data_IF_730872277607
#
_entry.id   IF_730872277607
#
_cell.length_a   1.000
_cell.length_b   1.000
_cell.length_c   1.000
_cell.angle_alpha   90.00
_cell.angle_beta   90.00
_cell.angle_gamma   90.00
#
_symmetry.space_group_name_H-M   'P 1'
#
loop_
_entity.id
_entity.type
_entity.pdbx_description
1 polymer ?
#
# COMPACT_ATOMS: atom_id res chain seq x y z
N UNK A 1 26.30 42.43 33.93
CA UNK A 1 27.02 42.77 35.23
C UNK A 1 26.42 41.93 36.24
N UNK A 2 26.79 40.66 36.15
CA UNK A 2 26.73 39.13 37.61
C UNK A 2 25.08 38.29 37.43
N UNK A 3 26.01 37.41 37.08
CA UNK A 3 26.23 36.21 37.91
C UNK A 3 25.24 35.39 38.98
N UNK A 4 24.88 34.39 38.87
CA UNK A 4 24.97 33.37 39.99
C UNK A 4 24.10 32.25 38.92
N UNK A 5 24.22 30.90 39.31
CA UNK A 5 25.68 29.77 39.83
C UNK A 5 25.17 28.52 39.83
N UNK A 6 25.98 27.68 39.66
CA UNK A 6 25.52 26.30 39.14
C UNK A 6 25.55 25.27 39.93
N UNK A 7 24.52 24.02 39.78
CA UNK A 7 24.80 23.05 40.60
C UNK A 7 24.33 22.20 39.87
N UNK A 8 25.39 20.66 39.86
CA UNK A 8 25.62 19.46 39.32
C UNK A 8 25.16 18.53 39.97
N UNK A 9 24.30 17.06 39.16
CA UNK A 9 24.01 16.30 39.92
C UNK A 9 24.22 14.87 39.91
N UNK A 10 25.34 14.54 40.50
CA UNK A 10 25.83 12.96 40.24
C UNK A 10 25.45 11.54 40.01
N UNK A 11 26.04 10.57 38.98
CA UNK A 11 25.48 9.38 38.18
C UNK A 11 26.64 8.68 39.37
N UNK A 12 26.13 7.70 40.24
CA UNK A 12 27.07 6.73 39.94
C UNK A 12 27.34 5.32 39.14
N UNK A 13 28.44 4.88 38.94
CA UNK A 13 28.97 4.34 38.56
C UNK A 13 29.09 2.82 39.14
N UNK A 14 28.82 1.41 38.47
CA UNK A 14 28.63 0.18 38.79
C UNK A 14 29.46 -0.67 37.34
N UNK A 15 30.69 -0.78 37.83
CA UNK A 15 31.49 -1.90 37.26
C UNK A 15 30.99 -3.86 37.07
N UNK A 16 30.84 -4.46 36.70
CA UNK A 16 30.62 -5.59 36.93
C UNK A 16 30.79 -6.53 35.84
N UNK A 17 31.80 -7.57 35.39
CA UNK A 17 32.37 -8.31 34.88
C UNK A 17 31.63 -9.93 34.86
N UNK A 18 31.62 -10.13 33.48
CA UNK A 18 31.37 -11.76 33.49
C UNK A 18 31.56 -12.38 31.75
N UNK A 19 31.83 -13.22 31.96
CA UNK A 19 32.23 -13.74 30.06
C UNK A 19 31.08 -13.88 29.28
N UNK A 20 31.64 -14.12 27.90
CA UNK A 20 30.44 -14.16 26.49
C UNK A 20 29.42 -15.83 26.92
N UNK A 21 28.23 -15.30 27.20
CA UNK A 21 26.58 -16.06 27.20
C UNK A 21 26.64 -16.41 25.70
N UNK A 22 27.21 -17.56 24.91
CA UNK A 22 26.31 -18.02 23.85
C UNK A 22 24.98 -18.18 23.76
N UNK A 23 23.68 -17.89 23.30
CA UNK A 23 22.72 -18.24 23.53
C UNK A 23 21.96 -17.73 22.55
N UNK A 24 20.82 -18.21 21.65
CA UNK A 24 20.51 -18.77 20.21
C UNK A 24 19.22 -17.70 19.86
N UNK A 25 18.82 -17.50 18.38
CA UNK A 25 18.32 -17.04 17.71
C UNK A 25 16.78 -17.26 18.88
N UNK A 26 16.47 -15.90 18.79
CA UNK A 26 14.83 -15.48 18.77
C UNK A 26 14.64 -14.06 18.99
N UNK A 27 13.76 -14.02 18.27
CA UNK A 27 13.47 -12.44 17.92
C UNK A 27 12.31 -11.93 18.82
N UNK A 28 13.03 -10.82 20.08
CA UNK A 28 11.75 -10.26 20.51
C UNK A 28 11.31 -8.45 20.62
N UNK A 29 10.37 -7.92 20.46
CA UNK A 29 10.76 -6.56 20.16
C UNK A 29 10.57 -5.97 22.10
N UNK A 30 11.25 -5.41 22.47
CA UNK A 30 10.68 -4.72 24.19
C UNK A 30 10.30 -3.32 23.35
N UNK A 31 9.27 -2.40 23.77
CA UNK A 31 8.91 -1.73 23.68
C UNK A 31 9.12 -0.33 24.82
N UNK A 32 9.22 0.61 24.62
CA UNK A 32 9.27 2.11 25.17
C UNK A 32 8.32 3.13 25.31
N UNK A 33 7.26 3.19 26.07
CA UNK A 33 6.39 4.65 26.00
C UNK A 33 6.61 5.93 26.54
N UNK A 34 6.45 6.63 25.63
CA UNK A 34 6.25 8.38 26.36
C UNK A 34 4.86 8.64 25.88
N UNK A 35 4.22 9.45 27.21
CA UNK A 35 2.98 9.27 27.30
C UNK A 35 2.51 10.57 25.97
N UNK A 36 0.93 10.85 25.59
CA UNK A 36 0.24 11.41 25.14
C UNK A 36 -1.03 11.12 24.30
N UNK A 37 -1.48 10.04 24.38
CA UNK A 37 -2.87 9.71 23.66
C UNK A 37 -3.33 9.44 22.46
N UNK A 38 -1.67 10.18 21.16
CA UNK A 38 -2.16 10.04 19.89
C UNK A 38 -1.79 9.35 19.34
N UNK A 39 -2.50 8.66 18.36
CA UNK A 39 -1.81 7.51 17.46
C UNK A 39 -0.80 8.13 16.24
N UNK A 40 0.31 8.30 16.79
CA UNK A 40 1.62 8.49 15.92
C UNK A 40 2.12 6.87 15.73
N UNK A 41 1.68 6.73 14.26
CA UNK A 41 2.33 5.91 13.39
C UNK A 41 3.39 4.80 14.33
N UNK A 42 3.01 3.21 14.73
CA UNK A 42 4.33 2.67 14.85
C UNK A 42 4.99 2.27 13.60
N UNK A 43 6.11 3.04 14.28
CA UNK A 43 7.59 2.92 13.53
C UNK A 43 8.09 1.29 13.21
N UNK A 44 7.81 0.79 12.35
CA UNK A 44 8.62 -0.62 11.51
C UNK A 44 10.04 -0.13 11.78
N UNK A 45 10.42 -0.57 12.82
CA UNK A 45 11.81 -0.82 13.15
C UNK A 45 12.40 -1.67 12.58
N UNK A 46 11.50 -2.41 11.96
CA UNK A 46 12.10 -4.47 11.54
C UNK A 46 11.99 -4.52 9.81
N UNK A 47 11.37 -3.55 8.73
CA UNK A 47 12.11 -3.40 7.87
C UNK A 47 12.33 -1.25 7.49
N UNK A 48 13.54 -1.43 6.63
CA UNK A 48 14.16 -0.51 6.46
C UNK A 48 13.19 0.82 5.62
N UNK A 49 11.59 1.15 5.56
CA UNK A 49 11.29 2.31 4.58
C UNK A 49 11.45 3.17 5.58
N UNK A 50 11.46 4.58 4.34
CA UNK A 50 11.03 5.88 4.91
C UNK A 50 9.89 6.46 4.50
N UNK A 51 9.30 6.75 4.85
CA UNK A 51 8.27 8.02 5.12
C UNK A 51 7.85 9.34 4.70
N UNK A 52 7.47 9.80 3.39
CA UNK A 52 7.65 10.83 2.85
C UNK A 52 5.94 11.51 3.06
N UNK A 53 6.18 12.61 3.75
CA UNK A 53 4.74 13.50 3.62
C UNK A 53 4.86 14.87 3.29
N UNK A 54 4.05 14.77 2.16
CA UNK A 54 3.22 16.04 1.65
C UNK A 54 2.58 17.24 2.67
N UNK A 55 2.75 18.21 2.10
CA UNK A 55 1.99 18.98 3.42
C UNK A 55 1.76 20.87 2.45
N UNK A 56 1.25 20.99 2.60
CA UNK A 56 0.18 22.55 2.01
C UNK A 56 0.83 23.73 3.53
N UNK A 57 1.62 24.92 3.20
CA UNK A 57 1.33 26.00 4.10
C UNK A 57 1.93 27.03 4.06
N UNK A 58 2.06 28.51 4.52
CA UNK A 58 2.31 28.84 5.86
C UNK A 58 1.93 29.45 6.74
N UNK A 59 1.91 30.16 7.87
CA UNK A 59 3.63 30.32 8.72
C UNK A 59 3.28 29.64 10.39
N UNK A 60 4.54 29.04 10.64
CA UNK A 60 5.66 29.75 11.78
C UNK A 60 6.77 28.38 11.96
N UNK A 61 8.26 28.65 12.05
CA UNK A 61 9.11 28.27 12.10
C UNK A 61 9.80 27.49 12.77
N UNK A 62 10.73 26.59 12.74
CA UNK A 62 12.09 25.96 12.89
C UNK A 62 11.66 24.12 13.78
N UNK A 63 12.18 23.32 13.76
CA UNK A 63 14.23 23.13 12.77
C UNK A 63 14.21 21.61 12.22
N UNK A 64 15.02 21.66 11.60
CA UNK A 64 15.80 20.25 10.97
C UNK A 64 16.02 20.52 9.59
N UNK A 65 17.18 20.43 8.83
CA UNK A 65 17.41 20.02 8.03
C UNK A 65 17.33 19.03 6.78
N UNK A 66 16.01 19.17 6.32
CA UNK A 66 15.02 18.10 5.10
C UNK A 66 14.89 18.80 4.22
N UNK A 67 15.39 18.82 2.90
CA UNK A 67 15.11 19.39 1.55
C UNK A 67 13.52 18.46 0.96
N UNK A 68 12.75 19.96 0.87
CA UNK A 68 11.14 19.30 0.61
C UNK A 68 11.04 19.47 -0.77
N UNK A 69 10.04 18.55 -1.73
CA UNK A 69 9.52 19.32 -2.74
C UNK A 69 8.11 18.73 -3.15
N UNK A 70 6.79 19.57 -3.46
CA UNK A 70 5.60 19.69 -3.03
C UNK A 70 4.70 19.84 -4.31
N UNK A 71 3.89 19.22 -4.20
CA UNK A 71 2.02 19.62 -5.14
C UNK A 71 1.80 19.00 -6.40
N UNK A 72 0.43 19.05 -6.34
CA UNK A 72 -0.81 19.23 -7.31
C UNK A 72 -1.15 18.58 -8.45
N UNK A 73 -2.41 18.48 -9.09
CA UNK A 73 -3.61 17.51 -9.49
C UNK A 73 -3.96 17.61 -10.77
N UNK A 74 -4.05 16.44 -11.36
CA UNK A 74 -5.64 16.95 -12.71
C UNK A 74 -5.90 15.57 -13.29
N UNK A 75 -6.60 14.82 -13.78
CA UNK A 75 -6.74 13.69 -14.37
C UNK A 75 -6.03 13.22 -15.64
N UNK A 76 -6.33 11.85 -15.88
CA UNK A 76 -5.27 11.23 -16.85
C UNK A 76 -4.10 11.74 -16.76
N UNK A 77 -3.47 12.42 -15.65
CA UNK A 77 -1.93 13.37 -15.58
C UNK A 77 -1.14 12.33 -14.69
N UNK A 78 -1.87 11.99 -13.80
CA UNK A 78 -2.13 11.71 -12.00
C UNK A 78 -0.62 10.68 -12.08
N UNK A 79 -0.37 9.26 -12.95
CA UNK A 79 0.61 8.68 -13.03
C UNK A 79 2.30 9.21 -12.86
N UNK A 80 1.99 10.47 -13.41
CA UNK A 80 3.09 11.42 -13.91
C UNK A 80 3.89 12.25 -13.05
N UNK A 81 3.42 11.96 -11.68
CA UNK A 81 4.51 12.89 -10.95
C UNK A 81 4.47 12.20 -9.61
N UNK A 82 3.77 11.23 -9.07
CA UNK A 82 3.94 10.57 -8.27
C UNK A 82 4.94 9.34 -8.63
N UNK A 83 5.58 9.02 -9.49
CA UNK A 83 6.58 8.02 -9.63
C UNK A 83 7.82 9.07 -10.14
N UNK A 84 7.56 10.07 -10.39
CA UNK A 84 8.95 10.98 -10.12
C UNK A 84 9.66 11.20 -9.04
N UNK A 85 8.96 11.58 -7.78
CA UNK A 85 9.51 11.55 -6.58
C UNK A 85 9.92 10.73 -6.32
N UNK A 86 9.00 8.81 -6.44
CA UNK A 86 9.37 7.65 -5.64
C UNK A 86 11.00 7.37 -6.51
N UNK A 87 11.05 7.36 -7.86
CA UNK A 87 12.19 7.10 -8.75
C UNK A 87 13.30 8.25 -8.71
N UNK A 88 13.16 9.79 -8.18
CA UNK A 88 14.18 10.32 -7.93
C UNK A 88 15.37 10.33 -6.72
N UNK A 89 14.95 9.34 -6.18
CA UNK A 89 15.65 9.28 -4.53
C UNK A 89 16.87 8.29 -5.11
N UNK A 90 17.57 9.26 -5.44
CA UNK A 90 19.46 8.40 -5.85
C UNK A 90 19.85 7.74 -4.75
N UNK A 91 19.72 6.42 -3.92
CA UNK A 91 20.02 6.07 -3.00
C UNK A 91 19.02 5.25 -2.56
N UNK A 92 17.80 5.19 -2.25
CA UNK A 92 16.88 4.57 -1.15
C UNK A 92 16.03 3.74 -1.87
N UNK A 93 16.39 2.68 -1.03
CA UNK A 93 15.97 0.81 -1.85
C UNK A 93 14.29 1.04 -1.62
N UNK A 94 14.16 1.12 -0.35
CA UNK A 94 12.51 1.52 -0.34
C UNK A 94 11.83 2.27 0.47
N UNK A 95 10.78 2.61 0.13
CA UNK A 95 9.51 3.73 0.08
C UNK A 95 8.27 3.49 0.43
N UNK A 96 7.71 4.59 0.62
CA UNK A 96 6.28 4.54 0.75
C UNK A 96 6.09 5.71 1.06
N UNK A 97 4.47 6.14 0.14
CA UNK A 97 3.99 7.38 0.78
C UNK A 97 2.52 6.85 1.10
N UNK A 98 1.90 7.61 1.96
CA UNK A 98 0.20 7.70 2.01
C UNK A 98 -0.41 9.07 1.08
N UNK A 99 -0.69 9.39 0.42
CA UNK A 99 -1.32 10.32 -0.36
C UNK A 99 -2.59 10.01 -0.83
N UNK A 100 -3.31 11.58 -0.69
CA UNK A 100 -4.77 11.65 -1.11
C UNK A 100 -4.95 11.63 -2.85
N UNK A 101 -5.25 10.77 -3.46
CA UNK A 101 -5.27 10.82 -4.67
C UNK A 101 -6.95 11.39 -5.08
N UNK A 102 -6.88 11.60 -6.46
CA UNK A 102 -8.04 11.90 -7.14
C UNK A 102 -8.38 10.94 -8.60
N UNK A 103 -9.76 10.39 -8.61
CA UNK A 103 -10.40 10.17 -9.99
C UNK A 103 -11.39 10.71 -9.97
N UNK A 104 -11.84 11.54 -10.99
CA UNK A 104 -12.79 12.09 -11.58
C UNK A 104 -13.51 11.10 -12.60
N UNK A 105 -13.75 9.74 -12.22
CA UNK A 105 -14.75 8.83 -12.18
C UNK A 105 -16.59 9.20 -12.12
N UNK A 106 -17.13 8.80 -13.07
CA UNK A 106 -18.77 9.29 -13.35
C UNK A 106 -19.16 7.84 -12.28
N UNK A 107 -18.53 6.71 -12.12
CA UNK A 107 -19.10 5.57 -11.81
C UNK A 107 -19.36 5.85 -9.99
N UNK A 108 -20.98 5.77 -9.65
CA UNK A 108 -21.18 5.93 -8.34
C UNK A 108 -21.10 4.21 -7.98
N UNK A 109 -20.58 3.57 -7.03
CA UNK A 109 -20.64 2.23 -6.58
C UNK A 109 -20.18 2.55 -5.21
N UNK A 110 -20.61 1.57 -4.63
CA UNK A 110 -20.00 1.38 -3.10
C UNK A 110 -18.10 0.98 -2.84
N UNK A 111 -17.79 1.15 -3.87
CA UNK A 111 -16.14 0.58 -4.28
C UNK A 111 -15.36 1.89 -4.66
N UNK A 112 -16.02 3.18 -4.93
CA UNK A 112 -15.66 4.22 -5.66
C UNK A 112 -15.54 5.55 -4.32
N UNK A 113 -14.39 6.45 -4.79
CA UNK A 113 -14.45 7.63 -4.58
C UNK A 113 -13.80 8.87 -5.42
N UNK A 114 -14.13 9.80 -5.93
CA UNK A 114 -13.32 11.03 -6.27
C UNK A 114 -11.97 11.29 -5.69
N UNK A 115 -12.03 11.70 -4.22
CA UNK A 115 -11.32 11.95 -3.21
C UNK A 115 -10.73 10.24 -2.63
N UNK A 116 -9.65 9.85 -2.60
CA UNK A 116 -9.47 8.86 -1.18
C UNK A 116 -7.99 8.80 -1.61
N UNK A 117 -7.31 8.47 -0.33
CA UNK A 117 -6.00 7.65 0.08
C UNK A 117 -5.37 6.89 -0.31
N UNK A 118 -3.93 7.32 -1.08
CA UNK A 118 -3.08 5.95 -1.54
C UNK A 118 -2.20 5.68 -0.66
N UNK A 119 -1.74 4.56 -0.45
CA UNK A 119 -0.95 3.85 0.27
C UNK A 119 -0.24 3.08 -1.39
N UNK A 120 1.01 4.21 -1.43
CA UNK A 120 2.14 3.67 -2.25
C UNK A 120 3.08 3.17 -1.91
N UNK A 121 4.09 2.38 -2.53
CA UNK A 121 5.57 1.56 -1.86
C UNK A 121 5.98 1.63 -3.64
N UNK A 122 7.18 1.97 -3.36
CA UNK A 122 8.05 1.33 -4.55
C UNK A 122 9.39 0.37 -4.17
N UNK A 123 9.57 -0.60 -4.44
CA UNK A 123 11.23 -1.28 -4.09
C UNK A 123 12.35 -1.48 -5.29
N UNK A 124 13.25 -1.00 -4.98
CA UNK A 124 14.17 -1.14 -5.89
C UNK A 124 14.90 -2.17 -6.32
N UNK A 125 16.01 -2.63 -7.00
CA UNK A 125 16.39 -4.18 -7.20
C UNK A 125 15.07 -4.96 -6.92
N UNK A 126 14.31 -4.62 -7.26
CA UNK A 126 12.91 -5.77 -7.65
C UNK A 126 12.73 -6.30 -9.03
N UNK A 127 13.53 -7.73 -9.29
CA UNK A 127 13.20 -8.34 -10.30
C UNK A 127 11.91 -8.99 -10.60
N UNK A 128 11.39 -9.87 -9.34
CA UNK A 128 10.62 -10.89 -8.89
C UNK A 128 9.13 -10.38 -8.91
N UNK A 129 8.37 -10.06 -10.17
CA UNK A 129 6.44 -10.10 -9.60
C UNK A 129 6.25 -10.78 -8.20
N UNK A 130 7.08 -12.12 -7.72
CA UNK A 130 6.67 -12.98 -6.54
C UNK A 130 7.19 -12.07 -5.43
N UNK A 131 8.20 -11.51 -5.35
CA UNK A 131 8.94 -10.35 -4.68
C UNK A 131 8.17 -9.27 -4.02
N UNK A 132 7.55 -9.14 -5.23
CA UNK A 132 6.68 -7.72 -4.76
C UNK A 132 5.61 -8.22 -4.36
N UNK A 133 4.80 -9.05 -4.77
CA UNK A 133 3.78 -9.83 -4.01
C UNK A 133 3.45 -9.87 -2.34
N UNK A 134 4.79 -10.51 -2.01
CA UNK A 134 5.04 -10.46 -0.98
C UNK A 134 4.65 -9.49 -0.07
N UNK A 135 5.07 -8.00 -0.52
CA UNK A 135 4.70 -7.16 0.38
C UNK A 135 3.76 -6.48 0.69
N UNK A 136 2.60 -6.37 -0.04
CA UNK A 136 0.90 -6.34 -0.02
C UNK A 136 0.40 -7.20 0.78
N UNK A 137 0.65 -8.74 0.46
CA UNK A 137 0.44 -9.38 1.36
C UNK A 137 0.45 -9.48 3.42
N UNK A 138 2.50 -9.38 3.31
CA UNK A 138 2.90 -8.85 4.76
C UNK A 138 2.41 -8.19 5.11
N UNK A 139 2.03 -7.12 5.01
CA UNK A 139 1.59 -5.53 4.99
C UNK A 139 0.00 -5.58 5.38
N UNK A 140 -0.84 -6.49 4.69
CA UNK A 140 -2.37 -6.70 5.14
C UNK A 140 -2.59 -7.41 6.16
N UNK A 141 -1.81 -8.70 6.64
CA UNK A 141 -1.44 -9.69 7.56
C UNK A 141 -0.85 -8.92 8.85
N UNK A 142 -0.01 -7.79 8.89
CA UNK A 142 -0.08 -7.64 9.55
C UNK A 142 -0.59 -6.45 10.37
N UNK A 143 -1.78 -5.48 9.31
CA UNK A 143 -2.57 -4.94 9.58
C UNK A 143 -3.75 -5.45 10.55
N UNK A 144 -3.93 -6.52 9.92
CA UNK A 144 -4.93 -7.78 10.72
C UNK A 144 -4.60 -7.71 12.22
N UNK A 145 -3.55 -8.62 11.95
CA UNK A 145 -2.80 -8.79 12.86
C UNK A 145 -3.20 -7.91 14.49
N UNK A 146 -2.48 -6.67 14.01
CA UNK A 146 -2.52 -5.16 14.51
C UNK A 146 -3.87 -5.13 15.39
N UNK A 147 -4.61 -5.00 14.51
CA UNK A 147 -6.39 -4.78 15.05
C UNK A 147 -6.86 -5.94 16.31
N UNK A 148 -6.30 -7.11 16.09
CA UNK A 148 -6.72 -8.18 16.95
C UNK A 148 -6.40 -8.60 17.72
N UNK A 149 -4.90 -7.90 17.88
CA UNK A 149 -4.76 -7.87 19.43
C UNK A 149 -4.11 -6.88 20.01
N UNK A 150 -4.87 -5.65 19.70
CA UNK A 150 -4.66 -4.56 19.92
C UNK A 150 -5.86 -4.00 21.03
N UNK A 151 -5.97 -4.42 22.59
CA UNK A 151 -7.14 -4.64 23.14
C UNK A 151 -8.46 -2.84 22.53
N UNK A 152 -7.93 -2.00 22.68
CA UNK A 152 -8.10 -0.64 22.53
C UNK A 152 -9.17 -1.06 21.17
N UNK A 153 -8.13 -1.24 20.09
CA UNK A 153 -8.94 -0.90 18.60
C UNK A 153 -9.55 -2.16 18.67
N UNK A 154 -9.67 -3.39 19.10
CA UNK A 154 -10.36 -4.42 18.96
C UNK A 154 -11.90 -4.03 19.95
N UNK A 155 -11.83 -3.37 20.68
CA UNK A 155 -12.81 -2.68 21.49
C UNK A 155 -13.78 -1.74 20.31
N UNK A 156 -12.74 -1.10 20.00
CA UNK A 156 -13.23 -0.17 19.01
C UNK A 156 -14.47 -0.82 18.12
N UNK A 157 -13.69 -1.44 17.21
CA UNK A 157 -13.86 -2.11 16.16
C UNK A 157 -15.16 -3.48 16.54
N UNK A 158 -15.31 -3.70 17.93
CA UNK A 158 -16.54 -4.26 18.17
C UNK A 158 -17.75 -3.60 18.12
N UNK A 159 -17.34 -2.24 19.21
CA UNK A 159 -18.41 -0.94 18.77
C UNK A 159 -19.00 -0.63 17.69
N UNK A 160 -18.26 -1.25 16.58
CA UNK A 160 -18.67 -0.60 15.58
C UNK A 160 -19.44 -1.81 14.87
N UNK A 161 -19.58 -2.91 15.53
CA UNK A 161 -19.87 -4.36 14.94
C UNK A 161 -21.35 -4.61 14.85
N UNK A 162 -22.28 -3.37 15.10
CA UNK A 162 -23.64 -2.74 14.38
C UNK A 162 -23.83 -2.87 12.77
N UNK A 163 -22.66 -2.39 12.13
CA UNK A 163 -22.37 -1.67 10.94
C UNK A 163 -21.62 -2.65 10.16
N UNK A 164 -21.09 -3.44 10.87
CA UNK A 164 -20.50 -4.70 10.07
C UNK A 164 -21.50 -6.06 10.08
N UNK A 165 -20.82 -6.56 9.59
CA UNK A 165 -21.70 -8.30 9.38
C UNK A 165 -21.22 -9.00 10.54
N UNK A 166 -22.04 -9.31 11.32
CA UNK A 166 -21.59 -10.50 12.64
C UNK A 166 -21.24 -11.08 12.68
N UNK A 167 -20.25 -11.72 11.26
CA UNK A 167 -19.23 -12.85 11.23
C UNK A 167 -17.84 -12.41 10.30
N UNK A 168 -17.62 -10.69 10.22
CA UNK A 168 -16.47 -10.17 9.58
C UNK A 168 -14.90 -10.52 10.24
N UNK A 169 -15.55 -10.50 11.83
CA UNK A 169 -14.43 -11.09 12.65
C UNK A 169 -13.62 -12.21 12.55
N UNK A 170 -14.61 -13.21 11.97
CA UNK A 170 -14.13 -14.59 11.28
C UNK A 170 -13.31 -14.57 10.14
N UNK A 171 -14.25 -13.86 8.70
CA UNK A 171 -13.52 -12.98 8.04
C UNK A 171 -12.04 -13.09 8.36
N UNK A 172 -11.81 -12.06 8.69
CA UNK A 172 -10.40 -11.22 9.02
C UNK A 172 -9.19 -12.47 9.93
N UNK A 173 -9.46 -12.97 11.07
CA UNK A 173 -8.89 -14.44 11.31
C UNK A 173 -9.26 -15.45 10.37
N UNK A 174 -9.84 -15.12 9.26
CA UNK A 174 -9.06 -16.59 8.18
C UNK A 174 -8.18 -16.23 7.55
N UNK A 175 -7.89 -14.88 6.93
CA UNK A 175 -7.43 -14.03 6.40
C UNK A 175 -5.75 -14.30 7.04
N UNK A 176 -5.80 -14.38 8.26
CA UNK A 176 -4.21 -14.28 9.11
C UNK A 176 -3.56 -15.25 9.44
N UNK A 177 -4.63 -16.44 9.94
CA UNK A 177 -4.84 -17.87 9.86
C UNK A 177 -4.17 -18.92 8.73
N UNK A 178 -4.94 -18.08 8.00
CA UNK A 178 -4.93 -18.74 6.50
C UNK A 178 -3.57 -19.43 5.65
N UNK A 179 -3.58 -19.92 4.72
CA UNK A 179 -1.93 -20.04 3.74
C UNK A 179 -1.71 -18.96 3.14
N UNK A 180 -0.63 -19.23 2.68
CA UNK A 180 -0.36 -17.99 1.75
C UNK A 180 -1.36 -17.57 0.19
N UNK A 181 -1.13 -16.67 0.03
CA UNK A 181 -2.53 -16.03 -0.77
C UNK A 181 -2.41 -16.83 -2.03
N UNK A 182 -3.67 -17.59 -2.53
CA UNK A 182 -3.38 -18.15 -4.05
C UNK A 182 -2.91 -16.99 -5.06
N UNK A 183 -2.26 -17.35 -6.09
CA UNK A 183 -1.48 -16.46 -7.36
C UNK A 183 -2.18 -17.35 -8.64
N UNK A 184 -2.90 -16.38 -9.50
CA UNK A 184 -3.31 -17.37 -10.29
C UNK A 184 -2.82 -16.04 -11.74
N UNK A 185 -2.90 -16.63 -12.55
CA UNK A 185 -2.13 -15.68 -13.73
C UNK A 185 -3.81 -15.02 -14.38
N UNK A 186 -3.81 -14.37 -15.11
CA UNK A 186 -5.42 -13.53 -16.19
C UNK A 186 -5.63 -14.59 -16.44
N UNK A 187 -4.83 -15.57 -17.30
CA UNK A 187 -5.46 -16.94 -18.35
C UNK A 187 -6.09 -17.90 -17.50
N UNK A 188 -5.03 -18.15 -16.42
CA UNK A 188 -5.98 -19.29 -15.51
C UNK A 188 -7.37 -19.10 -14.43
N UNK A 189 -7.06 -17.65 -13.82
CA UNK A 189 -8.65 -17.08 -13.79
C UNK A 189 -9.32 -16.99 -14.67
N UNK A 190 -8.97 -16.50 -15.85
CA UNK A 190 -10.56 -16.68 -16.95
C UNK A 190 -11.22 -17.92 -17.36
N UNK A 191 -10.02 -18.95 -17.20
CA UNK A 191 -10.40 -20.60 -17.64
C UNK A 191 -10.93 -21.39 -16.46
N UNK A 192 -10.88 -20.98 -14.96
CA UNK A 192 -11.25 -21.16 -13.63
C UNK A 192 -13.14 -20.75 -14.30
N UNK A 193 -13.31 -19.37 -14.06
CA UNK A 193 -14.66 -18.88 -13.97
C UNK A 193 -14.66 -19.64 -15.72
N UNK A 194 -14.61 -19.67 -16.73
CA UNK A 194 -15.41 -20.41 -18.04
C UNK A 194 -15.57 -21.86 -17.50
N UNK A 195 -14.89 -22.33 -16.62
CA UNK A 195 -15.19 -23.92 -16.47
C UNK A 195 -16.31 -23.78 -14.96
N UNK A 196 -16.39 -22.96 -14.44
CA UNK A 196 -17.53 -23.09 -13.51
C UNK A 196 -18.83 -21.74 -13.48
N UNK A 197 -18.63 -21.79 -14.94
CA UNK A 197 -20.00 -21.07 -15.82
C UNK A 197 -20.14 -19.71 -15.67
N UNK A 198 -19.15 -18.73 -15.04
CA UNK A 198 -19.31 -17.32 -14.93
C UNK A 198 -19.38 -16.49 -16.34
N UNK A 199 -19.86 -15.63 -16.18
CA UNK A 199 -19.90 -14.70 -17.73
C UNK A 199 -19.09 -13.83 -17.59
N UNK A 200 -17.84 -14.26 -18.38
CA UNK A 200 -16.80 -13.45 -18.33
C UNK A 200 -16.95 -12.45 -19.47
N UNK A 201 -16.31 -11.05 -19.98
CA UNK A 201 -16.25 -10.46 -20.71
C UNK A 201 -14.88 -10.03 -21.45
N UNK A 202 -14.96 -10.00 -22.71
CA UNK A 202 -13.77 -9.55 -23.26
C UNK A 202 -12.84 -8.84 -22.64
N UNK A 203 -13.69 -7.46 -22.16
CA UNK A 203 -12.92 -6.19 -21.78
C UNK A 203 -12.07 -6.18 -20.19
N UNK A 204 -12.45 -7.46 -19.59
CA UNK A 204 -11.52 -8.35 -18.26
C UNK A 204 -12.50 -8.42 -17.82
N UNK A 205 -12.04 -8.72 -15.96
CA UNK A 205 -13.27 -9.37 -14.85
C UNK A 205 -14.14 -8.35 -14.28
N UNK A 206 -15.09 -8.60 -14.43
CA UNK A 206 -16.11 -7.76 -13.58
C UNK A 206 -16.08 -7.97 -12.32
N UNK A 207 -16.81 -6.97 -11.53
CA UNK A 207 -16.75 -7.39 -9.95
C UNK A 207 -17.19 -8.46 -9.20
N UNK A 208 -18.09 -9.32 -10.11
CA UNK A 208 -18.76 -10.39 -9.98
C UNK A 208 -18.00 -11.54 -9.83
N UNK A 209 -16.94 -11.41 -11.03
CA UNK A 209 -16.16 -12.08 -11.17
C UNK A 209 -14.90 -12.75 -10.32
N UNK A 210 -14.81 -10.60 -9.96
CA UNK A 210 -13.54 -10.90 -8.85
C UNK A 210 -13.75 -11.43 -7.47
N UNK A 211 -15.22 -11.14 -7.16
CA UNK A 211 -16.00 -11.34 -5.95
C UNK A 211 -16.17 -13.16 -5.79
N UNK A 212 -16.06 -13.82 -7.02
CA UNK A 212 -16.47 -15.41 -7.56
C UNK A 212 -15.16 -15.81 -6.68
N UNK A 213 -13.63 -15.15 -7.40
CA UNK A 213 -12.58 -15.74 -7.45
C UNK A 213 -12.33 -15.72 -5.60
N UNK A 214 -12.24 -14.90 -4.95
CA UNK A 214 -11.84 -14.60 -3.64
C UNK A 214 -12.84 -15.50 -3.19
N UNK A 215 -14.28 -15.95 -3.41
CA UNK A 215 -15.14 -16.87 -2.66
C UNK A 215 -14.66 -18.50 -2.85
N UNK A 216 -14.23 -18.29 -3.88
CA UNK A 216 -14.05 -19.88 -4.80
C UNK A 216 -12.99 -20.40 -3.44
N UNK A 217 -11.87 -19.27 -3.03
CA UNK A 217 -10.38 -19.63 -2.70
C UNK A 217 -10.50 -19.52 -1.20
N UNK A 218 -11.88 -18.88 -1.00
CA UNK A 218 -11.93 -18.96 0.33
C UNK A 218 -10.98 -17.94 1.35
N UNK A 219 -10.30 -17.41 0.83
CA UNK A 219 -8.81 -16.38 1.02
C UNK A 219 -8.79 -15.34 -0.14
N UNK A 220 -7.95 -14.44 0.45
CA UNK A 220 -7.41 -13.53 -0.70
C UNK A 220 -7.03 -13.81 -1.83
N UNK A 221 -6.99 -13.43 -2.99
CA UNK A 221 -6.25 -14.28 -4.30
C UNK A 221 -5.81 -12.76 -5.07
N UNK A 222 -4.06 -13.22 -5.25
CA UNK A 222 -3.50 -12.32 -6.24
C UNK A 222 -3.55 -12.75 -7.80
N UNK A 223 -4.41 -11.87 -8.82
CA UNK A 223 -4.53 -12.28 -10.28
C UNK A 223 -3.44 -11.13 -10.71
N UNK A 224 -2.44 -12.32 -11.67
CA UNK A 224 -1.13 -11.97 -12.18
C UNK A 224 -1.23 -11.82 -13.70
N UNK A 225 -0.61 -11.08 -14.48
CA UNK A 225 0.01 -11.40 -15.65
C UNK A 225 -0.88 -10.89 -16.62
N UNK A 226 -1.58 -9.53 -15.84
CA UNK A 226 -2.55 -9.08 -16.94
C UNK A 226 -2.16 -8.62 -18.66
N UNK A 227 -3.42 -9.14 -19.05
CA UNK A 227 -3.36 -8.64 -20.82
C UNK A 227 -2.33 -7.29 -20.88
N UNK A 228 -1.76 -6.63 -21.97
CA UNK A 228 -0.88 -5.26 -21.90
C UNK A 228 -1.59 -4.02 -22.10
N UNK A 229 -2.39 -4.48 -23.19
CA UNK A 229 -3.54 -3.33 -23.59
C UNK A 229 -4.42 -3.33 -22.43
N UNK A 230 -4.46 -3.91 -21.35
CA UNK A 230 -5.18 -3.44 -20.11
C UNK A 230 -4.86 -2.70 -18.87
N UNK A 231 -3.66 -2.64 -19.24
CA UNK A 231 -3.00 -1.97 -18.39
C UNK A 231 -1.82 -1.21 -18.30
N UNK A 232 -1.07 0.01 -17.95
CA UNK A 232 -0.38 1.48 -17.90
C UNK A 232 1.12 1.14 -18.64
N UNK A 233 1.44 2.03 -19.48
CA UNK A 233 2.46 1.87 -20.03
C UNK A 233 4.00 1.49 -19.62
N UNK A 234 3.72 1.87 -18.09
CA UNK A 234 4.94 2.05 -17.77
C UNK A 234 5.01 0.59 -16.98
N UNK A 235 3.96 -0.68 -17.27
CA UNK A 235 4.50 -2.03 -16.62
C UNK A 235 5.61 -2.89 -17.28
N UNK A 236 6.26 -3.32 -16.61
CA UNK A 236 7.12 -4.22 -17.79
C UNK A 236 6.16 -4.91 -18.58
N UNK A 237 6.86 -5.62 -19.48
CA UNK A 237 6.16 -6.61 -20.75
C UNK A 237 6.62 -7.38 -20.48
N UNK A 238 6.05 -8.65 -20.89
CA UNK A 238 6.76 -10.22 -21.11
C UNK A 238 6.98 -10.08 -22.56
N UNK A 239 7.97 -11.25 -22.59
CA UNK A 239 9.13 -11.65 -23.83
C UNK A 239 8.88 -11.12 -25.10
N UNK A 240 7.19 -11.56 -25.46
CA UNK A 240 6.02 -11.72 -26.47
C UNK A 240 5.26 -10.43 -26.38
N UNK A 241 5.69 -9.48 -25.55
CA UNK A 241 4.59 -8.16 -25.23
C UNK A 241 3.14 -8.64 -24.93
N UNK A 242 2.27 -9.92 -25.06
CA UNK A 242 1.43 -9.64 -24.65
C UNK A 242 0.53 -9.53 -23.13
N UNK A 243 1.28 -9.60 -22.59
CA UNK A 243 1.30 -9.70 -21.10
C UNK A 243 1.55 -9.15 -20.15
N UNK A 244 1.91 -8.44 -18.50
CA UNK A 244 2.56 -7.37 -17.66
C UNK A 244 2.51 -8.31 -16.22
N UNK A 245 4.45 -7.63 -16.11
CA UNK A 245 4.94 -8.51 -14.87
C UNK A 245 3.81 -7.68 -13.93
N UNK A 246 2.52 -7.59 -13.96
CA UNK A 246 1.97 -6.76 -12.50
C UNK A 246 0.40 -7.79 -12.03
N UNK A 247 0.14 -7.29 -11.07
CA UNK A 247 -0.93 -8.25 -9.95
C UNK A 247 -1.95 -7.38 -9.31
N UNK A 248 -3.14 -7.60 -9.12
CA UNK A 248 -4.25 -6.97 -8.23
C UNK A 248 -4.86 -7.91 -7.27
N UNK A 249 -4.52 -7.91 -6.08
CA UNK A 249 -4.89 -8.03 -4.74
C UNK A 249 -6.35 -8.08 -4.92
N UNK A 250 -6.86 -9.34 -4.90
CA UNK A 250 -8.93 -9.25 -4.81
C UNK A 250 -9.15 -9.60 -3.18
N UNK A 251 -9.50 -9.03 -2.45
CA UNK A 251 -9.86 -9.46 -1.04
C UNK A 251 -11.37 -9.63 -0.62
N UNK A 252 -11.93 -10.32 0.22
CA UNK A 252 -13.16 -10.44 0.36
C UNK A 252 -13.71 -8.67 0.74
N UNK A 253 -15.04 -8.87 0.22
CA UNK A 253 -16.05 -7.47 0.42
C UNK A 253 -15.26 -6.27 -0.50
N UNK A 254 -14.22 -6.23 -0.81
CA UNK A 254 -14.22 -5.00 -1.17
C UNK A 254 -13.13 -5.70 -2.94
N UNK A 255 -13.32 -6.56 -3.22
CA UNK A 255 -12.99 -6.98 -4.32
C UNK A 255 -11.41 -6.44 -4.49
N UNK A 256 -10.93 -6.05 -5.35
CA UNK A 256 -9.38 -5.37 -5.63
C UNK A 256 -9.27 -4.19 -4.82
N UNK A 257 -8.66 -4.49 -3.79
CA UNK A 257 -7.64 -3.83 -2.95
C UNK A 257 -6.35 -3.11 -3.00
N UNK A 258 -5.42 -3.96 -3.96
CA UNK A 258 -4.42 -3.54 -4.30
C UNK A 258 -3.96 -4.00 -5.50
N UNK A 259 -2.96 -2.78 -6.65
CA UNK A 259 -2.56 -3.26 -7.68
C UNK A 259 -1.43 -2.94 -8.22
N UNK A 260 -0.50 -3.44 -8.31
CA UNK A 260 1.74 -2.99 -8.57
C UNK A 260 1.45 -3.73 -9.73
N UNK A 261 2.93 -3.54 -10.09
CA UNK A 261 3.61 -3.74 -11.11
C UNK A 261 5.10 -3.96 -10.89
N UNK A 262 6.07 -4.62 -11.96
CA UNK A 262 7.47 -4.41 -12.36
C UNK A 262 7.30 -2.92 -12.89
N UNK A 263 8.27 -2.82 -12.83
CA UNK A 263 8.59 -1.29 -13.86
C UNK A 263 9.39 -1.27 -14.85
N UNK A 264 9.29 -1.04 -16.10
CA UNK A 264 9.88 -1.22 -17.51
C UNK A 264 11.23 -0.35 -17.15
N UNK A 265 12.29 -1.08 -16.99
CA UNK A 265 13.69 -0.49 -16.90
C UNK A 265 14.16 0.24 -18.39
N UNK A 266 13.50 -0.37 -19.51
CA UNK A 266 14.13 0.28 -20.90
C UNK A 266 13.51 1.83 -20.90
N UNK A 267 14.47 2.74 -21.33
CA UNK A 267 14.01 3.98 -21.37
C UNK A 267 13.47 4.46 -23.31
N UNK A 268 13.96 3.53 -23.73
CA UNK A 268 13.96 3.41 -25.28
C UNK A 268 11.90 3.00 -25.01
N UNK A 269 11.77 1.58 -24.88
CA UNK A 269 10.31 1.19 -24.60
C UNK A 269 9.44 1.58 -24.15
N UNK A 270 9.69 2.24 -23.40
CA UNK A 270 8.99 3.60 -22.45
C UNK A 270 8.51 4.89 -23.33
N UNK A 271 9.44 5.04 -24.16
CA UNK A 271 9.29 6.40 -25.32
C UNK A 271 8.30 5.62 -26.33
N UNK A 272 8.59 4.38 -26.72
CA UNK A 272 7.74 3.98 -27.54
C UNK A 272 5.79 3.76 -27.33
N UNK A 273 6.07 3.44 -26.32
CA UNK A 273 4.80 3.39 -25.71
C UNK A 273 4.47 4.69 -25.35
N UNK A 274 5.43 5.73 -24.84
CA UNK A 274 4.21 7.14 -24.27
C UNK A 274 5.41 8.21 -24.78
N UNK A 275 5.56 8.55 -25.87
CA UNK A 275 6.42 9.56 -26.04
C UNK A 275 6.17 11.04 -24.90
N UNK A 276 5.01 11.24 -24.65
CA UNK A 276 4.44 12.71 -24.19
C UNK A 276 4.90 12.75 -22.68
N UNK A 277 5.51 11.78 -22.04
CA UNK A 277 6.52 12.28 -20.87
C UNK A 277 8.10 11.15 -20.78
N UNK A 278 8.58 11.86 -21.30
CA UNK A 278 9.80 11.56 -21.34
C UNK A 278 10.25 12.25 -20.34
N UNK A 279 10.43 12.81 -19.40
CA UNK A 279 11.48 12.92 -18.43
C UNK A 279 10.93 11.31 -17.70
N UNK A 280 9.84 10.49 -18.01
CA UNK A 280 9.95 9.66 -17.07
C UNK A 280 10.89 8.84 -17.52
N UNK A 281 11.03 8.04 -18.92
CA UNK A 281 12.19 7.38 -19.58
C UNK A 281 13.73 8.21 -19.05
N UNK A 282 13.93 9.06 -19.21
CA UNK A 282 14.98 10.15 -18.52
C UNK A 282 15.89 9.48 -17.24
N UNK A 283 14.24 9.41 -16.62
CA UNK A 283 14.86 8.22 -14.96
C UNK A 283 15.73 7.38 -15.39
N UNK A 284 15.27 6.41 -16.29
CA UNK A 284 16.09 4.85 -16.75
C UNK A 284 17.37 4.87 -17.21
N UNK A 285 17.73 6.45 -18.00
CA UNK A 285 18.96 6.30 -18.36
C UNK A 285 19.88 6.86 -17.42
N UNK A 286 19.60 7.33 -15.92
CA UNK A 286 20.47 7.62 -15.22
C UNK A 286 20.74 6.59 -14.60
N UNK A 287 20.91 5.48 -14.63
CA UNK A 287 21.27 4.28 -13.85
C UNK A 287 19.89 4.00 -13.07
N UNK A 288 19.02 3.88 -13.18
CA UNK A 288 17.96 3.13 -12.55
C UNK A 288 17.79 1.58 -12.32
N UNK A 289 18.07 0.98 -11.03
CA UNK A 289 17.67 -0.49 -11.24
C UNK A 289 16.05 -0.85 -11.34
N UNK A 290 16.16 -1.94 -11.84
CA UNK A 290 14.65 -2.19 -12.06
C UNK A 290 13.93 -2.54 -10.23
N UNK A 291 12.74 -1.90 -10.93
CA UNK A 291 12.16 -1.33 -9.63
C UNK A 291 10.57 -2.16 -9.40
N UNK A 292 9.58 -2.84 -8.31
CA UNK A 292 8.54 -2.75 -8.51
C UNK A 292 7.96 -2.27 -7.16
N UNK A 293 6.57 -1.77 -7.65
CA UNK A 293 5.67 -1.06 -7.18
C UNK A 293 4.15 -1.17 -6.86
N UNK A 294 3.26 -1.09 -5.81
CA UNK A 294 1.90 -0.89 -5.51
C UNK A 294 1.54 -0.14 -5.00
N UNK A 295 -0.14 0.41 -5.37
CA UNK A 295 -0.75 0.85 -4.73
C UNK A 295 -1.88 0.53 -3.98
N UNK A 296 -1.97 0.77 -2.53
CA UNK A 296 -3.13 0.33 -1.85
C UNK A 296 -4.39 1.21 -1.59
N UNK A 297 -5.81 0.87 -1.56
CA UNK A 297 -6.60 2.11 -1.51
C UNK A 297 -6.92 1.75 0.16
N UNK A 298 -6.41 2.95 0.72
CA UNK A 298 -6.73 2.82 2.15
C UNK A 298 -8.10 2.41 2.71
N UNK A 299 -9.11 4.12 2.15
CA UNK A 299 -10.72 3.47 2.43
C UNK A 299 -10.86 2.27 2.24
N UNK A 300 -10.41 1.34 1.04
CA UNK A 300 -10.81 0.13 0.76
C UNK A 300 -10.19 -0.79 1.92
N UNK A 301 -8.72 -0.44 2.08
CA UNK A 301 -8.14 -1.23 3.39
C UNK A 301 -9.17 -1.19 4.78
N UNK A 302 -9.58 0.07 4.94
CA UNK A 302 -10.68 0.07 5.83
C UNK A 302 -12.08 -0.57 5.86
N UNK A 303 -12.46 -0.53 5.06
CA UNK A 303 -13.70 -1.44 4.09
C UNK A 303 -13.30 -3.25 4.95
N UNK A 304 -12.27 -3.50 4.25
CA UNK A 304 -11.80 -4.82 4.86
C UNK A 304 -11.35 -5.27 6.41
N UNK A 305 -11.32 -3.98 7.05
CA UNK A 305 -10.91 -4.47 8.29
C UNK A 305 -12.05 -4.54 9.28
N UNK A 306 -12.94 -3.24 8.90
CA UNK A 306 -13.93 -3.04 9.38
C UNK A 306 -15.21 -3.72 9.26
N UNK A 307 -15.32 -4.17 8.13
CA UNK A 307 -16.34 -4.82 7.41
C UNK A 307 -17.61 -4.20 6.67
N UNK A 308 -17.19 -2.54 6.55
CA UNK A 308 -18.13 -1.91 5.69
C UNK A 308 -18.73 -2.11 4.66
N UNK A 309 -19.63 -2.22 4.24
CA UNK A 309 -20.12 -2.85 2.80
C UNK A 309 -19.87 -0.73 1.77
N UNK A 310 -20.14 0.36 1.72
CA UNK A 310 -19.89 1.47 1.67
C UNK A 310 -18.50 2.49 1.74
N UNK A 311 -17.56 2.21 1.15
CA UNK A 311 -16.42 3.18 1.00
C UNK A 311 -16.80 4.51 1.58
N UNK A 312 -18.13 5.18 1.73
CA UNK A 312 -18.49 6.12 1.64
C UNK A 312 -18.24 6.55 3.40
N UNK A 313 -18.36 5.89 3.95
CA UNK A 313 -18.85 4.93 5.63
C UNK A 313 -17.41 5.28 5.96
N UNK A 314 -16.39 4.79 5.39
CA UNK A 314 -14.98 4.78 5.82
C UNK A 314 -14.30 6.09 6.00
N UNK A 315 -14.64 7.50 5.40
CA UNK A 315 -14.45 8.88 5.59
C UNK A 315 -15.01 9.62 6.26
N UNK A 316 -14.72 10.75 7.16
CA UNK A 316 -15.87 11.51 7.06
C UNK A 316 -16.96 12.56 6.54
N UNK A 317 -15.83 13.05 5.63
CA UNK A 317 -16.67 13.75 4.38
C UNK A 317 -16.29 13.02 2.93
N UNK A 318 -16.76 12.06 2.59
CA UNK A 318 -16.68 11.61 1.34
C UNK A 318 -16.87 12.45 -0.13
N UNK A 319 -16.58 11.85 -0.78
CA UNK A 319 -16.51 12.74 -2.81
C UNK A 319 -16.96 11.88 -3.22
N UNK A 320 -17.69 12.39 -3.84
CA UNK A 320 -18.12 11.50 -5.20
C UNK A 320 -18.93 11.94 -6.25
N UNK A 321 -18.94 11.46 -7.89
CA UNK A 321 -19.55 12.48 -8.86
C UNK A 321 -20.53 12.94 -8.30
N UNK A 322 -20.67 14.54 -8.48
CA UNK A 322 -21.39 15.27 -8.44
C UNK A 322 -22.20 15.51 -7.02
N UNK A 323 -21.62 15.44 -5.63
CA UNK A 323 -21.48 15.17 -4.61
C UNK A 323 -20.29 15.68 -3.64
N UNK A 324 -20.12 16.79 -3.39
CA UNK A 324 -18.63 18.10 -2.52
C UNK A 324 -19.27 18.88 -1.75
N UNK A 325 -20.39 18.59 -0.04
CA UNK A 325 -21.03 19.13 0.58
C UNK A 325 -20.03 18.91 1.67
N UNK A 326 -19.86 20.10 1.98
CA UNK A 326 -18.67 20.35 3.55
C UNK A 326 -19.54 20.93 4.50
#
# INVERSE_FOLDING_TARGET
MRCFSNESVKIPSAVGSSSPVRLNSTSAARFLLRGNGNLVWARSRKKNCLQIHATFSPPMQKAMDIYILILLCSQQTIAREQEKHFLSLIGISRVYTLSSGCRADKQQSRNHLTEFRMLEAEIAFCESLDDLMAVPEDFLRFCIRYVLNTPDVIRDFQSLGAFSTMDHLSVIRSIVDGPAFPRLTFADAFKLLSDKNQRVTGSGLSKQNEAFLVEYHKSPVFITHFPSNQKPFYMLRSSNGDTTESFDLLCPGVCELAGGSIREPSAERLRERNSSIDWYAEIRERGKPISGGFGMGFERLLQLLLGIQNIKDTIPFPRWFKHCQC
#
